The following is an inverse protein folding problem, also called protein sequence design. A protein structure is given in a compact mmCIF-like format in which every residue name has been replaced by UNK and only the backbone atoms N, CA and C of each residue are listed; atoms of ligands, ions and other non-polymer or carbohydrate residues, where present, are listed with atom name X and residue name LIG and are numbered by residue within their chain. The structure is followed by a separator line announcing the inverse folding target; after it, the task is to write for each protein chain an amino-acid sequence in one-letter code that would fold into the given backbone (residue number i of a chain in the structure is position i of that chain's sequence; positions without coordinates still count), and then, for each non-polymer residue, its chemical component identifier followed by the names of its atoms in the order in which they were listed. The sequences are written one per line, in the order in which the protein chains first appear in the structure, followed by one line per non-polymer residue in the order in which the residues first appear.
data_IF_564900215645
#
_entry.id   IF_564900215645
#
_cell.length_a   1.000
_cell.length_b   1.000
_cell.length_c   1.000
_cell.angle_alpha   90.00
_cell.angle_beta   90.00
_cell.angle_gamma   90.00
#
_symmetry.space_group_name_H-M   'P 1'
#
loop_
_entity.id
_entity.type
_entity.pdbx_description
1 polymer ?
#
# COMPACT_ATOMS: atom_id res chain seq x y z
N UNK A 1 -6.89 -26.99 -10.31
CA UNK A 1 -5.52 -26.54 -9.42
C UNK A 1 -4.61 -25.20 -8.92
N UNK A 2 -5.13 -24.39 -10.66
CA UNK A 2 -4.39 -23.12 -11.11
C UNK A 2 -4.78 -21.83 -9.95
N UNK A 3 -5.93 -21.64 -9.81
CA UNK A 3 -6.58 -20.56 -8.73
C UNK A 3 -5.99 -20.70 -7.32
N UNK A 4 -5.96 -21.70 -6.61
CA UNK A 4 -5.32 -21.59 -5.55
C UNK A 4 -4.13 -21.57 -5.17
N UNK A 5 -3.28 -21.93 -6.15
CA UNK A 5 -1.90 -21.82 -6.32
C UNK A 5 -1.62 -20.12 -6.47
N UNK A 6 -2.16 -19.07 -7.08
CA UNK A 6 -2.33 -18.11 -7.65
C UNK A 6 -2.49 -17.51 -6.41
N UNK A 7 -3.41 -17.49 -5.32
CA UNK A 7 -3.79 -16.71 -4.85
C UNK A 7 -2.70 -16.99 -2.67
N UNK A 8 -2.09 -18.49 -3.20
CA UNK A 8 -1.09 -18.36 -2.09
C UNK A 8 0.25 -17.94 -2.83
N UNK A 9 0.76 -17.77 -3.97
CA UNK A 9 1.82 -17.04 -4.58
C UNK A 9 1.49 -15.50 -4.57
N UNK A 10 0.30 -15.34 -4.83
CA UNK A 10 0.26 -13.85 -4.57
C UNK A 10 0.19 -13.13 -3.24
N UNK A 11 -0.22 -13.99 -1.99
CA UNK A 11 -0.10 -13.74 -0.71
C UNK A 11 1.47 -13.84 -0.62
N UNK A 12 2.30 -15.17 -0.68
CA UNK A 12 3.25 -14.99 0.16
C UNK A 12 4.27 -14.55 -1.33
N UNK A 13 4.03 -13.64 -2.23
CA UNK A 13 4.80 -12.88 -3.30
C UNK A 13 5.72 -11.28 -2.30
N UNK A 14 4.80 -10.63 -1.60
CA UNK A 14 5.37 -10.02 -0.84
C UNK A 14 6.90 -10.30 0.32
N UNK A 15 7.30 -12.04 0.64
CA UNK A 15 8.15 -12.20 1.10
C UNK A 15 9.36 -11.44 0.30
N UNK A 16 9.15 -11.40 -1.14
CA UNK A 16 10.45 -10.87 -2.00
C UNK A 16 10.79 -9.51 -1.40
N UNK A 17 10.13 -8.46 -1.60
CA UNK A 17 10.69 -7.45 -1.15
C UNK A 17 10.74 -7.16 0.10
N UNK A 18 9.92 -7.84 0.91
CA UNK A 18 11.03 -7.87 2.60
C UNK A 18 12.27 -8.33 2.38
N UNK A 19 12.74 -9.58 1.96
CA UNK A 19 13.49 -10.05 2.51
C UNK A 19 14.74 -9.19 1.34
N UNK A 20 14.50 -8.40 0.10
CA UNK A 20 15.40 -7.78 -0.54
C UNK A 20 15.57 -6.52 0.77
N UNK A 21 14.47 -6.13 1.12
CA UNK A 21 14.62 -4.64 1.92
C UNK A 21 15.40 -4.83 3.31
N UNK A 22 15.23 -6.00 3.86
CA UNK A 22 16.27 -6.89 5.04
C UNK A 22 17.82 -6.86 4.87
N UNK A 23 18.07 -7.22 3.73
CA UNK A 23 19.20 -7.48 3.23
C UNK A 23 20.07 -5.93 2.91
N UNK A 24 19.09 -5.10 2.40
CA UNK A 24 19.28 -3.37 2.09
C UNK A 24 19.65 -2.71 2.93
N UNK A 25 18.87 -2.83 3.97
CA UNK A 25 18.31 -2.05 5.12
C UNK A 25 19.50 -0.76 5.70
N UNK A 26 20.21 -1.38 5.83
CA UNK A 26 21.90 -0.94 6.25
C UNK A 26 22.44 0.17 5.41
N UNK A 27 21.66 0.20 3.84
CA UNK A 27 22.50 0.80 2.68
C UNK A 27 21.64 2.22 2.65
N UNK A 28 20.17 1.60 2.76
CA UNK A 28 18.94 2.25 2.05
C UNK A 28 19.00 4.31 2.86
N UNK A 29 18.75 5.14 1.86
CA UNK A 29 18.48 6.17 2.53
C UNK A 29 17.19 5.99 3.70
N UNK A 30 16.70 6.76 4.49
CA UNK A 30 16.40 7.01 5.76
C UNK A 30 14.60 7.34 4.71
N UNK A 31 14.82 8.24 3.89
CA UNK A 31 13.50 8.32 3.35
C UNK A 31 12.76 7.24 2.83
N UNK A 32 13.38 5.74 2.52
CA UNK A 32 12.66 4.70 2.12
C UNK A 32 12.40 3.97 3.07
N UNK A 33 12.35 4.51 4.72
CA UNK A 33 12.23 3.77 5.90
C UNK A 33 10.43 3.29 5.90
N UNK A 34 9.57 4.53 5.68
CA UNK A 34 8.08 4.30 5.57
C UNK A 34 7.96 3.00 4.64
N UNK A 35 8.39 2.77 3.21
CA UNK A 35 8.17 1.84 2.50
C UNK A 35 8.50 0.50 2.97
N UNK A 36 9.50 0.60 3.63
CA UNK A 36 10.12 -0.82 4.19
C UNK A 36 9.47 -1.61 4.91
N UNK A 37 9.06 -0.26 6.05
CA UNK A 37 7.77 -0.70 7.18
C UNK A 37 6.19 -1.29 6.56
N UNK A 38 6.11 -0.96 5.74
CA UNK A 38 5.09 -0.75 4.83
C UNK A 38 5.00 -2.23 4.71
N UNK A 39 5.67 -2.68 3.69
CA UNK A 39 6.32 -4.23 3.46
C UNK A 39 5.99 -4.94 4.34
N UNK A 40 6.87 -4.59 5.79
CA UNK A 40 7.11 -5.80 7.02
C UNK A 40 5.50 -5.83 7.47
N UNK A 41 4.83 -4.36 7.28
CA UNK A 41 3.25 -4.68 8.04
C UNK A 41 2.61 -5.54 7.01
N UNK A 42 2.52 -4.96 5.94
CA UNK A 42 1.90 -6.46 4.95
C UNK A 42 2.06 -7.38 5.12
N UNK A 43 3.25 -7.61 5.40
CA UNK A 43 3.72 -9.62 5.71
C UNK A 43 2.71 -10.32 6.87
N UNK A 44 3.54 -8.90 8.23
CA UNK A 44 2.52 -9.78 9.61
C UNK A 44 1.01 -9.41 9.30
N UNK A 45 0.71 -8.71 8.52
CA UNK A 45 -1.07 -8.51 8.18
C UNK A 45 -1.63 -9.46 7.73
N UNK A 46 -0.72 -10.19 6.86
CA UNK A 46 -0.86 -11.51 5.87
C UNK A 46 -1.30 -12.77 7.10
N UNK A 47 0.00 -12.92 7.89
CA UNK A 47 0.34 -14.22 8.33
C UNK A 47 -0.99 -14.12 10.14
N UNK A 48 -1.00 -12.97 10.57
CA UNK A 48 -1.84 -12.45 11.77
C UNK A 48 -3.23 -12.54 11.12
N UNK A 49 -3.78 -12.35 9.94
CA UNK A 49 -5.43 -12.53 9.00
C UNK A 49 -5.03 -14.17 8.91
N UNK A 50 -3.87 -14.74 8.74
CA UNK A 50 -4.20 -16.64 8.72
C UNK A 50 -4.67 -16.98 10.10
N UNK A 51 -3.48 -16.52 10.83
CA UNK A 51 -3.75 -17.10 12.24
C UNK A 51 -5.54 -16.98 12.71
N UNK A 52 -5.85 -15.37 12.59
CA UNK A 52 -6.95 -14.84 12.90
C UNK A 52 -7.80 -15.67 12.81
N UNK A 53 -8.39 -15.68 10.97
CA UNK A 53 -9.28 -16.58 10.59
C UNK A 53 -9.17 -18.10 10.96
N UNK A 54 -8.45 -19.00 11.32
CA UNK A 54 -8.29 -20.32 11.74
C UNK A 54 -8.69 -20.30 13.49
N UNK A 55 -8.51 -18.80 14.09
CA UNK A 55 -8.84 -18.74 15.42
C UNK A 55 -10.48 -18.84 16.05
N UNK A 56 -10.37 -17.71 15.45
CA UNK A 56 -11.69 -16.52 15.63
C UNK A 56 -12.53 -16.44 14.41
N UNK A 57 -12.50 -17.32 13.34
CA UNK A 57 -13.27 -17.57 11.97
C UNK A 57 -13.58 -15.82 11.24
N UNK A 58 -12.52 -15.33 12.28
CA UNK A 58 -12.48 -13.50 11.06
C UNK A 58 -11.51 -12.94 11.31
N UNK A 59 -10.72 -12.28 10.36
CA UNK A 59 -9.63 -11.27 10.47
C UNK A 59 -10.29 -9.77 10.34
N UNK A 60 -11.42 -9.50 10.31
CA UNK A 60 -11.98 -7.98 10.06
C UNK A 60 -11.27 -7.10 11.09
N UNK A 61 -11.38 -7.51 12.55
CA UNK A 61 -11.05 -6.72 13.74
C UNK A 61 -9.00 -6.30 12.34
N UNK A 62 -8.06 -7.53 12.61
CA UNK A 62 -6.91 -6.93 12.39
C UNK A 62 -6.84 -6.44 11.05
N UNK A 63 -7.81 -6.91 10.19
CA UNK A 63 -7.42 -6.01 8.90
C UNK A 63 -8.12 -4.53 8.51
N UNK A 64 -8.78 -3.96 9.29
CA UNK A 64 -9.17 -2.57 9.85
C UNK A 64 -8.16 -1.90 10.41
N UNK A 65 -7.20 -2.27 11.12
CA UNK A 65 -6.06 -2.21 12.10
C UNK A 65 -5.01 -1.72 11.29
N UNK A 66 -4.77 -2.92 10.01
CA UNK A 66 -3.79 -2.72 9.20
C UNK A 66 -4.15 -1.37 8.13
N UNK A 67 -5.23 -1.41 7.82
CA UNK A 67 -5.63 -0.12 6.87
C UNK A 67 -5.23 1.08 7.99
N UNK A 68 -5.37 1.67 8.99
CA UNK A 68 -4.99 2.61 9.31
C UNK A 68 -3.92 2.57 9.55
N UNK A 69 -2.79 1.65 9.51
CA UNK A 69 -1.27 1.40 9.72
C UNK A 69 -1.28 1.87 8.88
N UNK A 70 -1.23 1.34 7.35
CA UNK A 70 -0.82 1.61 6.40
C UNK A 70 -1.02 2.94 5.22
N UNK A 71 -2.42 3.72 5.83
CA UNK A 71 -2.73 4.82 5.24
C UNK A 71 -1.63 6.21 5.96
N UNK A 72 -1.49 5.53 7.25
CA UNK A 72 -0.14 6.51 7.90
C UNK A 72 1.07 6.44 7.35
N UNK A 73 1.51 5.14 6.94
CA UNK A 73 2.86 4.79 6.44
C UNK A 73 3.04 5.27 4.88
N UNK A 74 1.83 5.53 4.37
CA UNK A 74 1.75 5.77 3.43
C UNK A 74 1.91 7.52 3.38
N UNK A 75 1.25 8.02 3.96
CA UNK A 75 1.47 9.54 4.02
C UNK A 75 2.54 9.98 4.98
N UNK A 76 3.31 9.27 5.37
CA UNK A 76 4.73 9.76 6.24
C UNK A 76 5.36 9.38 4.53
N UNK A 77 4.97 7.76 3.94
CA UNK A 77 6.20 7.95 3.18
C UNK A 77 6.04 9.09 1.75
N UNK A 78 4.76 9.77 1.43
CA UNK A 78 4.85 10.84 0.27
C UNK A 78 5.53 11.84 1.30
N UNK A 79 5.23 12.55 2.82
CA UNK A 79 6.10 13.72 3.75
C UNK A 79 7.16 13.48 3.63
N UNK A 80 8.05 12.54 3.13
CA UNK A 80 9.66 11.81 3.09
C UNK A 80 9.88 12.14 2.05
N UNK A 81 9.17 12.10 0.78
CA UNK A 81 9.28 12.66 -0.66
C UNK A 81 9.27 13.66 -0.99
N UNK A 82 8.63 14.69 0.10
CA UNK A 82 8.43 15.98 -0.23
C UNK A 82 7.21 16.25 -0.92
N UNK A 83 6.33 15.58 -1.07
CA UNK A 83 5.11 15.89 -1.92
C UNK A 83 4.63 16.91 -1.39
N UNK A 84 4.63 16.98 -0.01
CA UNK A 84 4.13 18.22 0.95
C UNK A 84 5.26 19.27 1.03
N UNK A 85 5.01 20.61 1.06
CA UNK A 85 6.13 21.47 1.24
C UNK A 85 6.56 21.24 2.79
N UNK A 86 7.54 21.54 3.11
CA UNK A 86 8.04 21.28 4.12
C UNK A 86 7.73 21.37 5.70
N UNK A 87 7.29 22.90 5.44
CA UNK A 87 5.59 23.50 6.68
C UNK A 87 4.38 23.41 6.50
N UNK A 88 3.70 22.88 5.17
CA UNK A 88 2.53 22.62 5.14
C UNK A 88 2.33 21.62 5.92
N UNK A 89 0.99 22.33 6.95
CA UNK A 89 -0.25 21.36 7.42
C UNK A 89 -1.11 20.34 6.81
N UNK A 90 -1.52 20.35 5.87
CA UNK A 90 -1.63 19.61 4.92
C UNK A 90 -1.24 18.09 5.22
N UNK A 91 -0.76 17.81 5.11
CA UNK A 91 0.03 16.24 5.73
C UNK A 91 -0.59 15.76 7.43
N UNK A 92 -0.72 16.92 8.10
CA UNK A 92 -0.96 16.49 9.73
C UNK A 92 -3.01 16.62 9.38
N UNK A 93 -3.40 17.47 8.71
CA UNK A 93 -4.91 17.32 8.47
C UNK A 93 -5.42 16.00 7.62
N UNK A 94 -4.20 15.57 6.48
CA UNK A 94 -4.85 14.47 5.81
C UNK A 94 -4.89 13.09 7.08
N UNK A 95 -3.84 13.48 7.89
CA UNK A 95 -3.25 12.35 8.76
C UNK A 95 -4.43 12.31 9.92
N UNK A 96 -5.30 13.55 10.54
CA UNK A 96 -5.94 13.74 11.13
C UNK A 96 -7.06 13.02 10.70
N UNK A 97 -7.26 13.51 9.38
CA UNK A 97 -8.83 13.21 8.59
C UNK A 97 -8.68 11.45 8.14
N UNK A 98 -7.74 10.47 8.02
CA UNK A 98 -7.76 8.97 8.51
C UNK A 98 -8.40 8.44 9.58
N UNK A 99 -7.65 9.28 10.53
CA UNK A 99 -7.58 8.71 11.75
C UNK A 99 -9.75 8.93 12.38
N UNK A 100 -9.92 10.35 11.92
CA UNK A 100 -11.07 11.22 12.63
C UNK A 100 -11.86 9.73 11.73
N UNK A 101 -11.77 9.29 10.32
CA UNK A 101 -12.90 8.38 9.40
C UNK A 101 -12.72 7.36 10.04
N UNK A 102 -11.22 6.87 10.31
CA UNK A 102 -11.34 5.31 10.48
C UNK A 102 -11.89 5.04 11.75
N UNK A 103 -11.92 5.92 12.37
CA UNK A 103 -12.70 5.43 13.95
C UNK A 103 -13.99 5.89 14.04
N UNK A 104 -14.56 6.66 12.98
CA UNK A 104 -16.32 6.96 12.94
C UNK A 104 -16.44 5.76 12.19
N UNK A 105 -16.07 5.17 11.13
CA UNK A 105 -16.65 3.90 10.40
C UNK A 105 -16.77 2.53 11.48
N UNK A 106 -15.19 2.30 11.98
CA UNK A 106 -15.36 1.25 12.83
C UNK A 106 -15.83 0.97 14.14
N UNK A 107 -15.86 2.78 14.70
CA UNK A 107 -16.74 2.16 16.36
C UNK A 107 -18.07 2.86 16.30
N UNK A 108 -18.44 3.97 15.47
CA UNK A 108 -19.83 4.53 15.51
C UNK A 108 -20.78 3.90 14.22
N UNK A 109 -20.34 3.27 13.38
CA UNK A 109 -21.49 2.70 11.89
C UNK A 109 -21.48 1.34 12.50
N UNK A 110 -20.00 0.32 11.83
CA UNK A 110 -20.01 -0.88 11.79
C UNK A 110 -19.72 -2.03 12.31
N UNK A 111 -19.29 -1.59 13.57
CA UNK A 111 -18.45 -2.29 14.02
C UNK A 111 -17.39 -2.97 14.09
N UNK A 112 -15.72 -3.05 15.45
CA UNK A 112 -14.66 -3.43 15.04
C UNK A 112 -15.00 -4.90 14.15
N UNK A 113 -16.11 -5.74 13.92
CA UNK A 113 -16.30 -7.27 13.58
C UNK A 113 -16.53 -7.10 12.00
N UNK A 114 -16.71 -6.00 11.59
CA UNK A 114 -17.04 -5.63 10.21
C UNK A 114 -15.80 -4.91 9.44
N UNK A 115 -15.91 -5.46 8.17
CA UNK A 115 -14.36 -4.65 7.31
C UNK A 115 -15.08 -3.71 6.87
N UNK A 116 -14.34 -2.21 7.20
CA UNK A 116 -14.43 -0.61 7.15
C UNK A 116 -14.27 -0.41 5.63
N UNK A 117 -14.91 -1.20 5.08
CA UNK A 117 -15.07 -0.65 3.24
C UNK A 117 -14.85 0.64 3.08
N UNK A 118 -15.35 1.46 3.30
CA UNK A 118 -15.65 2.95 3.18
C UNK A 118 -14.23 3.80 3.50
N UNK A 119 -13.55 3.54 4.47
CA UNK A 119 -12.22 4.11 5.02
C UNK A 119 -11.05 3.46 4.01
N UNK A 120 -11.16 2.12 3.33
CA UNK A 120 -10.43 1.64 2.89
C UNK A 120 -10.63 2.31 1.48
N UNK A 121 -11.94 2.06 0.43
CA UNK A 121 -11.88 3.16 -0.59
C UNK A 121 -11.60 4.54 -0.55
N UNK A 122 -11.54 5.22 0.53
CA UNK A 122 -11.09 7.02 1.16
C UNK A 122 -9.73 6.44 0.87
N UNK A 123 -9.29 5.77 1.80
CA UNK A 123 -7.68 6.34 1.76
C UNK A 123 -6.74 5.51 0.37
N UNK A 124 -7.42 4.21 0.00
CA UNK A 124 -7.23 4.08 -1.40
C UNK A 124 -7.27 5.18 -2.47
N UNK A 125 -8.45 5.85 -2.46
CA UNK A 125 -8.47 7.24 -3.51
C UNK A 125 -7.53 8.30 -3.09
N UNK A 126 -7.21 8.93 -2.00
CA UNK A 126 -6.65 9.67 -1.40
C UNK A 126 -4.88 8.94 -2.11
N UNK A 127 -4.85 8.18 -1.60
CA UNK A 127 -3.27 7.51 -2.36
C UNK A 127 -2.90 7.27 -3.71
N UNK A 128 -3.85 6.93 -4.70
CA UNK A 128 -4.05 7.56 -6.21
C UNK A 128 -3.73 8.91 -6.63
N UNK A 129 -4.57 9.94 -6.11
CA UNK A 129 -4.35 10.86 -6.48
C UNK A 129 -2.90 11.59 -5.92
N UNK A 130 -2.45 10.95 -4.53
CA UNK A 130 -1.02 11.25 -3.87
C UNK A 130 0.27 10.86 -4.77
N UNK A 131 -0.11 9.44 -5.30
CA UNK A 131 0.71 8.78 -6.16
C UNK A 131 0.92 9.65 -7.63
N UNK A 132 -0.32 9.81 -8.23
CA UNK A 132 -0.05 10.53 -9.85
C UNK A 132 0.12 11.81 -9.48
N UNK A 133 0.28 12.64 -8.45
CA UNK A 133 0.70 13.91 -8.26
C UNK A 133 2.21 13.88 -8.15
N UNK A 134 2.74 12.81 -7.36
CA UNK A 134 3.77 12.66 -7.11
C UNK A 134 4.90 12.42 -8.36
N UNK A 135 4.26 11.60 -9.29
CA UNK A 135 4.52 11.20 -10.30
C UNK A 135 4.30 12.35 -11.68
N UNK A 136 3.66 13.20 -11.26
CA UNK A 136 3.86 14.51 -12.17
C UNK A 136 5.05 14.99 -11.98
N UNK A 137 5.29 15.68 -10.55
CA UNK A 137 6.48 16.08 -9.92
C UNK A 137 7.44 15.37 -10.57
N UNK A 138 7.63 14.35 -10.30
CA UNK A 138 8.80 13.54 -10.81
C UNK A 138 9.51 13.75 -12.79
N UNK A 139 7.97 13.95 -13.18
CA UNK A 139 8.26 13.81 -14.99
C UNK A 139 8.85 15.52 -15.28
N UNK A 140 7.58 16.52 -14.14
CA UNK A 140 8.40 17.54 -14.13
C UNK A 140 10.00 18.02 -14.21
N UNK A 141 10.27 16.94 -12.86
CA UNK A 141 11.66 17.86 -12.34
C UNK A 141 12.98 16.92 -12.87
N UNK A 142 12.48 16.32 -13.95
CA UNK A 142 13.79 15.20 -14.19
C UNK A 142 13.76 15.38 -16.50
N UNK A 143 14.67 15.47 -16.38
CA UNK A 143 14.79 15.36 -18.26
C UNK A 143 14.37 14.18 -18.75
N UNK A 144 14.77 12.69 -18.39
CA UNK A 144 15.12 11.55 -18.78
C UNK A 144 14.40 11.04 -17.43
N UNK A 145 13.20 10.68 -17.26
CA UNK A 145 12.19 9.64 -15.96
C UNK A 145 12.92 8.45 -16.85
N UNK A 146 13.59 7.30 -16.23
CA UNK A 146 13.86 6.04 -16.74
C UNK A 146 13.23 5.28 -15.88
N UNK A 147 13.25 4.04 -16.53
CA UNK A 147 12.17 3.12 -15.57
C UNK A 147 13.52 2.15 -14.12
N UNK A 148 14.22 2.52 -14.01
CA UNK A 148 15.49 2.49 -13.20
C UNK A 148 15.18 3.61 -11.53
N UNK A 149 13.84 4.85 -11.70
CA UNK A 149 13.72 5.65 -10.61
C UNK A 149 13.12 4.53 -9.73
N UNK A 150 13.05 4.22 -8.61
CA UNK A 150 12.59 3.29 -7.69
C UNK A 150 11.33 3.97 -7.31
N UNK A 151 11.71 5.24 -7.11
CA UNK A 151 10.12 5.96 -6.59
C UNK A 151 9.01 6.05 -7.59
N UNK A 152 9.63 6.37 -8.90
CA UNK A 152 8.41 6.41 -10.52
C UNK A 152 7.60 4.81 -9.73
N UNK A 153 8.42 3.63 -9.50
CA UNK A 153 7.80 2.21 -10.16
C UNK A 153 7.35 2.12 -8.82
N UNK A 154 7.44 2.55 -7.39
CA UNK A 154 6.70 2.27 -6.30
C UNK A 154 5.52 3.19 -6.67
N UNK A 155 5.34 4.41 -7.32
CA UNK A 155 4.24 5.36 -7.34
C UNK A 155 3.06 4.88 -8.14
N UNK A 156 4.04 4.37 -9.28
CA UNK A 156 2.99 3.42 -10.41
C UNK A 156 2.26 2.19 -10.10
N UNK A 157 3.20 1.73 -8.95
CA UNK A 157 2.74 0.10 -8.80
C UNK A 157 1.69 0.91 -7.54
N UNK A 158 1.79 1.85 -6.76
CA UNK A 158 0.25 2.05 -6.03
C UNK A 158 -0.63 2.35 -6.67
N UNK A 159 -0.42 3.29 -7.87
CA UNK A 159 -1.43 3.57 -8.72
C UNK A 159 -2.62 2.80 -9.24
N UNK A 160 -1.89 2.13 -9.60
CA UNK A 160 -2.69 0.55 -10.50
C UNK A 160 -3.12 -0.30 -9.41
N UNK A 161 -2.31 -0.75 -7.89
CA UNK A 161 -3.13 -1.42 -7.20
C UNK A 161 -4.18 -0.96 -6.66
N UNK A 162 -3.99 0.28 -5.77
CA UNK A 162 -5.15 1.36 -5.28
C UNK A 162 -6.48 1.53 -5.89
N UNK A 163 -6.04 1.70 -7.13
CA UNK A 163 -7.22 1.96 -8.41
C UNK A 163 -8.29 0.56 -8.44
N UNK A 164 -7.11 -0.80 -8.72
CA UNK A 164 -7.88 -2.04 -8.79
C UNK A 164 -8.56 -1.93 -6.85
N UNK A 165 -8.20 -1.88 -5.94
CA UNK A 165 -8.72 -1.99 -4.57
C UNK A 165 -10.16 -1.24 -4.43
N UNK A 166 -9.86 0.28 -4.85
CA UNK A 166 -11.33 1.26 -5.14
C UNK A 166 -11.89 0.26 -5.72
N UNK A 167 -12.23 0.10 -7.06
CA UNK A 167 -12.54 -1.09 -8.02
C UNK A 167 -13.37 -2.40 -6.96
N UNK A 168 -12.72 -3.33 -6.39
CA UNK A 168 -13.04 -4.20 -5.65
C UNK A 168 -14.02 -4.02 -4.44
N UNK A 169 -13.24 -2.73 -3.81
CA UNK A 169 -14.66 -2.50 -2.76
C UNK A 169 -15.35 -1.83 -2.93
N UNK A 170 -15.92 -1.48 -4.01
CA UNK A 170 -16.99 -0.76 -4.83
C UNK A 170 -17.66 -1.59 -4.92
N UNK A 171 -17.26 -2.53 -5.72
CA UNK A 171 -18.28 -3.80 -6.20
C UNK A 171 -18.73 -4.35 -4.55
N UNK A 172 -17.69 -4.65 -3.98
CA UNK A 172 -18.36 -5.33 -2.87
C UNK A 172 -19.22 -4.23 -1.72
N UNK A 173 -19.34 -2.94 -1.68
CA UNK A 173 -20.18 -2.27 -1.31
C UNK A 173 -21.76 -1.86 -2.14
N UNK A 174 -21.11 -1.81 -3.05
CA UNK A 174 -22.74 -1.20 -3.91
C UNK A 174 -23.10 -2.22 -4.50
N UNK A 175 -22.69 -3.85 -4.52
CA UNK A 175 -23.16 -5.41 -4.76
C UNK A 175 -24.44 -5.12 -6.06
N UNK A 176 -23.97 -4.86 -7.38
CA UNK A 176 -25.17 -5.04 -8.72
C UNK A 176 -25.36 -6.48 -8.00
N UNK A 177 -26.43 -6.94 -7.87
CA UNK A 177 -27.16 -8.03 -7.47
C UNK A 177 -26.99 -9.18 -8.22
N UNK A 178 -25.94 -9.71 -9.13
CA UNK A 178 -25.79 -10.24 -9.99
C UNK A 178 -24.75 -11.08 -9.90
N UNK A 179 -24.56 -12.07 -10.05
CA UNK A 179 -23.96 -13.86 -10.04
C UNK A 179 -22.64 -14.02 -9.44
N UNK A 180 -22.13 -14.31 -8.44
CA UNK A 180 -20.84 -14.95 -8.10
C UNK A 180 -19.75 -15.45 -8.60
N UNK A 181 -19.51 -15.37 -10.17
CA UNK A 181 -18.69 -15.47 -11.15
C UNK A 181 -17.96 -14.21 -11.60
N UNK A 182 -19.36 -13.07 -11.66
CA UNK A 182 -17.90 -11.48 -12.00
C UNK A 182 -17.26 -11.07 -10.93
N UNK A 183 -17.84 -10.99 -9.63
CA UNK A 183 -17.02 -10.57 -8.50
C UNK A 183 -15.72 -11.97 -8.33
N UNK A 184 -16.11 -12.87 -8.67
CA UNK A 184 -14.73 -14.07 -8.31
C UNK A 184 -13.91 -13.36 -9.60
N UNK A 185 -14.31 -13.08 -10.92
CA UNK A 185 -12.61 -12.60 -11.90
C UNK A 185 -12.73 -11.45 -11.38
N UNK A 186 -13.10 -10.05 -10.59
CA UNK A 186 -12.71 -8.76 -10.35
C UNK A 186 -11.68 -9.24 -9.29
N UNK A 187 -11.88 -10.16 -8.65
CA UNK A 187 -11.28 -10.96 -7.23
C UNK A 187 -9.96 -11.50 -7.84
N UNK A 188 -10.13 -12.02 -9.26
CA UNK A 188 -9.07 -12.88 -9.33
C UNK A 188 -7.53 -11.98 -10.57
N UNK A 189 -8.28 -10.79 -10.97
CA UNK A 189 -7.59 -9.36 -11.74
C UNK A 189 -6.90 -9.09 -10.39
N UNK A 190 -7.28 -8.22 -8.98
CA UNK A 190 -6.70 -7.98 -8.11
C UNK A 190 -5.69 -8.55 -7.70
N UNK A 191 -5.58 -10.22 -7.78
CA UNK A 191 -4.98 -11.32 -7.47
C UNK A 191 -4.06 -11.24 -7.72
N UNK A 192 -4.02 -11.05 -9.65
CA UNK A 192 -2.85 -10.88 -10.80
C UNK A 192 -2.01 -9.97 -10.37
N UNK A 193 -3.04 -8.56 -9.92
CA UNK A 193 -2.47 -7.39 -9.72
C UNK A 193 -1.77 -7.10 -8.93
N UNK A 194 -1.79 -7.62 -7.33
CA UNK A 194 -1.46 -7.86 -6.40
C UNK A 194 0.39 -8.12 -6.25
N UNK A 195 0.25 -9.53 -7.07
CA UNK A 195 1.77 -10.26 -7.36
C UNK A 195 2.40 -9.40 -8.34
N UNK A 196 1.83 -8.68 -9.64
CA UNK A 196 2.45 -8.01 -10.35
C UNK A 196 3.51 -6.85 -9.41
N UNK A 197 2.38 -6.10 -8.75
CA UNK A 197 2.75 -4.60 -7.74
C UNK A 197 4.22 -5.33 -6.45
N UNK A 198 3.75 -6.61 -5.95
CA UNK A 198 4.94 -7.24 -5.17
C UNK A 198 6.32 -7.25 -6.05
N UNK A 199 5.86 -8.07 -7.19
CA UNK A 199 7.55 -8.00 -8.01
C UNK A 199 8.01 -7.10 -8.51
N UNK A 200 7.30 -5.93 -8.33
CA UNK A 200 7.82 -4.26 -8.80
C UNK A 200 8.33 -3.45 -7.59
N UNK A 201 7.83 -3.62 -6.77
CA UNK A 201 8.47 -3.48 -5.45
C UNK A 201 9.72 -3.85 -4.82
N UNK A 202 9.83 -5.39 -4.97
CA UNK A 202 11.55 -6.07 -5.13
C UNK A 202 12.08 -5.51 -6.29
N UNK A 203 11.93 -5.24 -7.27
CA UNK A 203 13.05 -4.78 -7.65
C UNK A 203 13.06 -2.94 -7.66
N UNK A 204 12.11 -2.41 -7.27
CA UNK A 204 12.36 -0.85 -7.05
C UNK A 204 12.89 -0.48 -5.78
N UNK A 205 12.85 -1.85 -4.65
CA UNK A 205 14.19 -1.48 -4.04
C UNK A 205 15.50 -1.88 -4.31
N UNK A 206 15.87 -3.19 -4.90
CA UNK A 206 16.59 -3.72 -6.05
C UNK A 206 17.46 -1.84 -6.21
N UNK A 207 16.93 -1.17 -7.30
CA UNK A 207 17.52 0.45 -7.39
C UNK A 207 17.02 1.49 -6.56
N UNK A 208 16.90 1.12 -5.45
CA UNK A 208 16.97 2.27 -4.43
C UNK A 208 18.47 2.54 -3.88
N UNK A 209 18.55 3.99 -4.02
CA UNK A 209 19.74 4.43 -4.00
C UNK A 209 20.56 4.11 -2.58
N UNK A 210 21.83 4.66 -2.51
CA UNK A 210 22.29 4.31 -1.43
C UNK A 210 22.13 5.62 -0.17
N UNK A 211 22.61 5.25 0.80
CA UNK A 211 22.91 6.30 1.52
C UNK A 211 24.14 7.66 1.01
N UNK A 212 23.70 8.74 0.80
CA UNK A 212 25.26 9.54 0.17
C UNK A 212 25.91 9.92 1.85
N UNK A 213 27.13 8.82 1.78
CA UNK A 213 27.84 9.61 2.88
C UNK A 213 28.74 10.81 2.24
N UNK A 214 27.93 12.12 3.20
CA UNK A 214 29.04 13.17 2.80
C UNK A 214 30.12 13.53 3.49
N UNK A 215 31.13 12.89 2.31
CA UNK A 215 32.27 13.36 2.78
C UNK A 215 32.58 15.04 3.11
N UNK A 216 32.66 15.30 4.44
CA UNK A 216 32.52 16.65 5.06
C UNK A 216 34.42 16.81 4.10
N UNK A 217 34.33 17.90 3.24
CA UNK A 217 35.87 18.47 2.84
C UNK A 217 35.95 19.67 4.38
N UNK A 218 36.80 19.11 5.28
CA UNK A 218 37.01 20.21 6.12
C UNK A 218 38.27 20.75 5.56
#
# INVERSE_FOLDING_TARGET
MSRELLIFLSKYSLLFPVVVGLLRMRVLDRRYLPFLLMMWTGLLNEVISEISIRVWRTNAPNTNFSFIVEALLLLWLFREWRLFQRRSPWALVLGAGYVGFWFAETFLFRGIQQFSSYFHIFYAFITVLMSVQYINILISGYQKLTVRHSEFLITASFTLYFTLIVLVEMFWVYGFGSKDAFSAQVYLIATVANLISNLIFGFAILWMNRKQNYIALS
#
